data_IF_075777852785
#
_entry.id   IF_075777852785
#
_cell.length_a   1.000
_cell.length_b   1.000
_cell.length_c   1.000
_cell.angle_alpha   90.00
_cell.angle_beta   90.00
_cell.angle_gamma   90.00
#
_symmetry.space_group_name_H-M   'P 1'
#
loop_
_entity.id
_entity.type
_entity.pdbx_description
1 polymer ?
#
# COMPACT_ATOMS: atom_id res chain seq x y z
N UNK A 1 -1.88 -57.09 -54.67
CA UNK A 1 -3.27 -58.53 -54.94
C UNK A 1 -3.37 -59.24 -55.58
N UNK A 2 -1.83 -59.15 -56.62
CA UNK A 2 -1.87 -59.88 -57.57
C UNK A 2 -1.41 -61.56 -57.69
N UNK A 3 -0.56 -61.48 -56.28
CA UNK A 3 0.03 -63.28 -56.16
C UNK A 3 -1.09 -64.12 -55.60
N UNK A 4 -2.59 -63.54 -54.88
CA UNK A 4 -3.60 -64.49 -54.68
C UNK A 4 -4.07 -65.40 -55.44
N UNK A 5 -4.19 -64.86 -56.98
CA UNK A 5 -4.59 -65.75 -58.07
C UNK A 5 -4.37 -67.22 -58.67
N UNK A 6 -3.07 -67.33 -58.05
CA UNK A 6 -2.30 -68.00 -58.76
C UNK A 6 -2.14 -69.11 -57.32
N UNK A 7 -2.94 -68.92 -55.84
CA UNK A 7 -2.72 -70.71 -55.46
C UNK A 7 -3.78 -71.47 -55.95
N UNK A 8 -3.10 -72.69 -55.65
CA UNK A 8 -4.32 -74.45 -56.21
C UNK A 8 -4.88 -74.33 -55.07
N UNK A 9 -6.36 -73.37 -54.69
CA UNK A 9 -6.78 -73.60 -53.44
C UNK A 9 -8.55 -73.90 -53.82
N UNK A 10 -9.16 -75.03 -54.13
CA UNK A 10 -10.11 -75.39 -53.99
C UNK A 10 -11.01 -75.52 -53.43
N UNK A 11 -12.58 -75.33 -53.25
CA UNK A 11 -13.86 -75.30 -51.91
C UNK A 11 -14.10 -77.06 -52.70
N UNK A 12 -14.06 -77.96 -52.05
CA UNK A 12 -14.61 -78.75 -52.03
C UNK A 12 -16.71 -78.75 -51.76
N UNK A 13 -17.48 -80.10 -52.21
CA UNK A 13 -19.03 -79.66 -52.08
C UNK A 13 -19.56 -79.01 -50.36
N UNK A 14 -18.87 -79.54 -49.27
CA UNK A 14 -19.06 -79.29 -48.48
C UNK A 14 -18.46 -77.59 -47.85
N UNK A 15 -17.71 -76.85 -48.92
CA UNK A 15 -17.25 -75.39 -48.59
C UNK A 15 -16.09 -75.53 -47.76
N UNK A 16 -15.44 -76.58 -47.69
CA UNK A 16 -14.00 -77.11 -46.85
C UNK A 16 -12.88 -76.43 -48.34
N UNK A 17 -12.25 -75.58 -47.93
CA UNK A 17 -10.80 -75.34 -48.74
C UNK A 17 -9.88 -76.06 -49.05
N UNK A 18 -9.74 -76.81 -50.04
CA UNK A 18 -8.90 -77.77 -50.42
C UNK A 18 -7.37 -77.35 -51.22
N UNK A 19 -6.35 -77.74 -50.37
CA UNK A 19 -4.93 -76.88 -51.19
C UNK A 19 -4.55 -78.18 -51.95
N UNK A 20 -4.51 -78.25 -53.77
CA UNK A 20 -3.83 -79.31 -54.43
C UNK A 20 -2.49 -79.24 -54.18
N UNK A 21 -1.67 -80.35 -53.57
CA UNK A 21 -0.07 -80.68 -53.58
C UNK A 21 0.20 -80.76 -54.66
N UNK A 22 0.63 -80.16 -55.72
CA UNK A 22 1.09 -79.83 -56.87
C UNK A 22 2.44 -81.25 -56.76
N UNK A 23 3.02 -81.62 -57.80
CA UNK A 23 4.00 -82.09 -58.15
C UNK A 23 5.12 -82.77 -57.31
N UNK A 24 5.86 -81.11 -56.99
CA UNK A 24 6.87 -80.93 -55.81
C UNK A 24 6.83 -80.59 -54.59
N UNK A 25 5.78 -80.40 -54.47
CA UNK A 25 4.78 -79.27 -53.25
C UNK A 25 5.19 -77.92 -53.23
N UNK A 26 5.80 -77.62 -54.03
CA UNK A 26 5.99 -76.29 -54.29
C UNK A 26 5.01 -75.13 -53.95
N UNK A 27 3.57 -75.29 -54.47
CA UNK A 27 2.41 -74.71 -53.99
C UNK A 27 2.10 -74.39 -52.98
N UNK A 28 2.81 -75.66 -51.53
CA UNK A 28 2.56 -75.51 -49.99
C UNK A 28 3.50 -74.82 -49.99
N UNK A 29 4.63 -74.88 -50.47
CA UNK A 29 6.16 -73.96 -50.07
C UNK A 29 5.87 -72.64 -49.89
N UNK A 30 5.27 -72.55 -51.31
CA UNK A 30 5.09 -70.97 -51.76
C UNK A 30 3.93 -70.23 -50.52
N UNK A 31 2.64 -71.32 -49.95
CA UNK A 31 2.03 -70.52 -49.48
C UNK A 31 2.55 -70.43 -47.93
N UNK A 32 3.76 -71.10 -47.98
CA UNK A 32 4.42 -71.40 -46.16
C UNK A 32 4.58 -70.01 -46.35
N UNK A 33 5.96 -69.76 -47.31
CA UNK A 33 6.40 -68.48 -47.27
C UNK A 33 5.60 -67.19 -47.51
N UNK A 34 4.46 -67.22 -47.61
CA UNK A 34 3.97 -66.00 -47.41
C UNK A 34 2.92 -66.12 -45.97
N UNK A 35 2.89 -67.60 -45.40
CA UNK A 35 2.45 -67.05 -44.34
C UNK A 35 3.58 -66.84 -43.36
N UNK A 36 4.30 -67.10 -43.48
CA UNK A 36 5.77 -66.41 -42.56
C UNK A 36 6.00 -65.20 -42.94
N UNK A 37 6.33 -64.58 -44.17
CA UNK A 37 6.41 -63.25 -44.45
C UNK A 37 5.20 -62.40 -44.06
N UNK A 38 4.22 -62.84 -43.99
CA UNK A 38 2.57 -61.94 -43.26
C UNK A 38 2.68 -62.14 -41.82
N UNK A 39 3.11 -62.89 -41.36
CA UNK A 39 3.88 -63.14 -39.90
C UNK A 39 4.80 -62.25 -39.22
N UNK A 40 5.52 -62.03 -40.18
CA UNK A 40 7.07 -61.38 -39.96
C UNK A 40 6.53 -60.23 -39.90
N UNK A 41 6.11 -59.33 -41.04
CA UNK A 41 5.40 -57.85 -41.18
C UNK A 41 4.36 -57.68 -40.07
N UNK A 42 3.73 -58.49 -39.74
CA UNK A 42 2.41 -58.12 -38.47
C UNK A 42 2.88 -58.40 -37.63
N UNK A 43 3.96 -58.77 -36.95
CA UNK A 43 4.76 -58.46 -35.51
C UNK A 43 5.65 -57.38 -36.01
N UNK A 44 6.27 -57.18 -37.03
CA UNK A 44 7.43 -55.97 -37.16
C UNK A 44 6.38 -54.96 -36.99
N UNK A 45 5.09 -54.38 -37.13
CA UNK A 45 3.86 -53.53 -37.51
C UNK A 45 3.93 -53.59 -36.29
N UNK A 46 3.77 -54.65 -35.58
CA UNK A 46 2.72 -54.62 -33.82
C UNK A 46 3.66 -54.33 -33.07
N UNK A 47 5.06 -54.28 -33.16
CA UNK A 47 6.82 -53.99 -32.55
C UNK A 47 6.52 -52.38 -32.85
N UNK A 48 6.57 -51.94 -34.09
CA UNK A 48 7.01 -50.35 -34.55
C UNK A 48 5.74 -49.59 -33.61
N UNK A 49 4.30 -49.92 -33.90
CA UNK A 49 3.12 -49.68 -32.92
C UNK A 49 3.51 -49.40 -31.34
N UNK A 50 3.90 -50.57 -31.63
CA UNK A 50 4.12 -50.41 -29.29
C UNK A 50 5.27 -49.44 -28.64
N UNK A 51 5.87 -49.48 -30.08
CA UNK A 51 7.70 -48.24 -29.40
C UNK A 51 6.78 -46.56 -30.08
N UNK A 52 5.46 -46.78 -30.65
CA UNK A 52 5.24 -45.10 -30.90
C UNK A 52 4.49 -45.02 -29.79
N UNK A 53 3.65 -45.71 -29.66
CA UNK A 53 3.08 -45.60 -28.17
C UNK A 53 3.94 -45.93 -27.05
N UNK A 54 4.55 -46.12 -26.74
CA UNK A 54 5.48 -46.12 -25.64
C UNK A 54 6.36 -44.39 -25.81
N UNK A 55 6.78 -44.41 -26.80
CA UNK A 55 7.06 -42.60 -27.11
C UNK A 55 6.45 -41.95 -26.51
N UNK A 56 4.90 -42.00 -27.25
CA UNK A 56 3.72 -41.19 -27.14
C UNK A 56 3.29 -41.04 -25.35
N UNK A 57 3.77 -42.21 -24.85
CA UNK A 57 3.23 -42.03 -23.25
C UNK A 57 4.08 -41.17 -22.62
N UNK A 58 5.16 -41.31 -23.31
CA UNK A 58 6.17 -41.08 -22.25
C UNK A 58 6.38 -39.36 -22.30
N UNK A 59 6.22 -38.67 -23.65
CA UNK A 59 5.74 -37.19 -24.03
C UNK A 59 4.03 -37.14 -23.29
N UNK A 60 3.21 -37.17 -23.05
CA UNK A 60 2.26 -37.00 -22.26
C UNK A 60 2.40 -37.25 -20.88
N UNK A 61 3.47 -38.15 -20.11
CA UNK A 61 4.17 -37.91 -19.24
C UNK A 61 4.84 -36.83 -18.93
N UNK A 62 5.94 -36.79 -19.24
CA UNK A 62 6.54 -34.98 -19.56
C UNK A 62 5.67 -33.59 -19.43
N UNK A 63 4.51 -33.77 -20.30
CA UNK A 63 3.35 -32.77 -20.33
C UNK A 63 2.61 -32.56 -19.45
N UNK A 64 2.46 -33.59 -18.03
CA UNK A 64 1.65 -33.90 -17.34
C UNK A 64 2.21 -33.17 -16.43
N UNK A 65 3.77 -33.39 -15.93
CA UNK A 65 4.72 -33.06 -15.12
C UNK A 65 4.69 -31.00 -15.28
N UNK A 66 5.05 -30.55 -16.73
CA UNK A 66 4.82 -29.52 -16.90
C UNK A 66 3.79 -28.47 -16.91
N UNK A 67 2.84 -29.15 -16.63
CA UNK A 67 1.50 -29.06 -16.83
C UNK A 67 1.31 -28.91 -15.03
N UNK A 68 1.59 -29.79 -14.25
CA UNK A 68 1.61 -29.63 -12.95
C UNK A 68 2.08 -28.84 -12.11
N UNK A 69 3.37 -28.42 -12.85
CA UNK A 69 4.37 -27.29 -12.07
C UNK A 69 4.02 -25.79 -12.44
N UNK A 70 2.79 -25.83 -14.32
CA UNK A 70 2.78 -24.59 -14.61
C UNK A 70 0.81 -23.72 -13.87
N UNK A 71 0.29 -25.13 -12.86
CA UNK A 71 -0.50 -25.41 -12.01
C UNK A 71 -0.30 -24.22 -11.03
N UNK A 72 0.51 -25.20 -10.12
CA UNK A 72 1.64 -24.35 -9.03
C UNK A 72 1.74 -23.14 -9.19
N UNK A 73 2.36 -22.13 -9.88
CA UNK A 73 2.76 -21.75 -9.90
C UNK A 73 1.83 -20.33 -10.27
N UNK A 74 0.47 -21.11 -11.53
CA UNK A 74 -0.55 -20.21 -11.07
C UNK A 74 -1.38 -19.76 -9.53
N UNK A 75 -1.56 -21.23 -8.92
CA UNK A 75 -1.71 -20.63 -8.17
C UNK A 75 -0.75 -20.30 -6.76
N UNK A 76 0.49 -19.76 -6.71
CA UNK A 76 0.81 -19.08 -6.36
C UNK A 76 1.23 -17.41 -6.67
N UNK A 77 0.67 -17.36 -7.47
CA UNK A 77 0.34 -15.51 -8.27
C UNK A 77 -1.18 -15.21 -8.04
N UNK A 78 -1.81 -16.27 -8.07
CA UNK A 78 -3.49 -16.13 -7.36
C UNK A 78 -2.92 -15.40 -6.15
N UNK A 79 -2.68 -16.01 -5.14
CA UNK A 79 -2.06 -16.00 -3.74
C UNK A 79 -1.39 -14.46 -3.55
N UNK A 80 -0.50 -14.13 -4.65
CA UNK A 80 0.28 -12.90 -5.14
C UNK A 80 -0.81 -12.23 -5.32
N UNK A 81 -1.61 -12.00 -5.78
CA UNK A 81 -2.75 -11.15 -6.30
C UNK A 81 -3.55 -10.90 -5.43
N UNK A 82 -4.32 -11.59 -4.77
CA UNK A 82 -4.92 -11.81 -3.48
C UNK A 82 -3.99 -10.85 -2.12
N UNK A 83 -2.91 -10.62 -2.17
CA UNK A 83 -2.07 -9.84 -1.01
C UNK A 83 -2.12 -8.45 -1.65
N UNK A 84 -1.95 -8.09 -2.96
CA UNK A 84 -1.88 -7.10 -3.69
C UNK A 84 -3.43 -6.41 -3.50
N UNK A 85 -4.23 -7.27 -3.65
CA UNK A 85 -5.65 -6.31 -3.40
C UNK A 85 -5.59 -6.00 -2.26
N UNK A 86 -5.48 -6.84 -1.42
CA UNK A 86 -5.62 -6.66 0.53
C UNK A 86 -4.75 -5.57 0.42
N UNK A 87 -3.48 -5.07 0.17
CA UNK A 87 -3.01 -3.98 0.65
C UNK A 87 -3.34 -2.66 -0.03
N UNK A 88 -4.00 -3.08 -1.33
CA UNK A 88 -4.51 -1.92 -2.18
C UNK A 88 -5.78 -1.10 -1.17
N UNK A 89 -6.91 -2.43 -0.86
CA UNK A 89 -7.46 -1.93 0.18
C UNK A 89 -7.39 -1.36 1.34
N UNK A 90 -6.59 -1.49 2.32
CA UNK A 90 -5.64 -0.67 3.09
C UNK A 90 -4.87 0.26 3.07
N UNK A 91 -4.57 0.60 1.97
CA UNK A 91 -3.82 1.84 1.58
C UNK A 91 -4.81 2.93 1.10
N UNK A 92 -6.26 2.30 0.29
CA UNK A 92 -7.05 3.30 0.15
C UNK A 92 -7.72 3.44 1.04
N UNK A 93 -8.17 2.97 2.40
CA UNK A 93 -8.82 3.35 3.63
C UNK A 93 -7.88 3.91 4.69
N UNK A 94 -6.74 4.03 4.37
CA UNK A 94 -5.68 4.82 5.27
C UNK A 94 -5.85 6.01 4.65
N UNK A 95 -5.36 5.98 3.35
CA UNK A 95 -5.68 7.61 2.43
C UNK A 95 -7.02 8.28 2.80
N UNK A 96 -8.00 7.94 3.11
CA UNK A 96 -9.74 7.97 3.15
C UNK A 96 -9.49 8.92 4.59
N UNK A 97 -9.34 7.98 6.09
CA UNK A 97 -8.75 8.24 7.35
C UNK A 97 -8.02 9.46 7.20
N UNK A 98 -6.80 9.80 6.62
CA UNK A 98 -6.14 10.74 6.13
C UNK A 98 -6.55 11.86 5.89
N UNK A 99 -7.50 11.70 5.03
CA UNK A 99 -8.08 13.43 3.73
C UNK A 99 -9.05 13.27 5.05
N UNK A 100 -9.69 12.88 5.99
CA UNK A 100 -10.92 13.23 7.00
C UNK A 100 -9.81 13.80 7.83
N UNK A 101 -9.25 13.48 8.17
CA UNK A 101 -8.37 13.77 9.61
C UNK A 101 -8.30 15.09 9.00
N UNK A 102 -7.32 15.23 8.15
CA UNK A 102 -7.03 16.85 7.35
C UNK A 102 -7.86 18.06 7.04
N UNK A 103 -9.24 17.50 6.74
CA UNK A 103 -10.19 18.12 6.09
C UNK A 103 -10.50 18.88 7.50
N UNK A 104 -11.15 17.85 8.71
CA UNK A 104 -11.23 17.99 9.90
C UNK A 104 -10.73 19.38 10.52
N UNK A 105 -8.96 19.38 10.51
CA UNK A 105 -8.23 20.05 11.38
C UNK A 105 -8.54 21.74 10.14
N UNK A 106 -8.54 21.41 9.05
CA UNK A 106 -8.21 22.45 8.39
C UNK A 106 -9.94 23.70 8.52
N UNK A 107 -10.43 22.74 8.66
CA UNK A 107 -11.68 23.02 8.84
C UNK A 107 -11.93 24.14 10.53
N UNK A 108 -11.27 23.35 11.80
CA UNK A 108 -11.10 23.66 12.57
C UNK A 108 -10.29 25.03 12.80
N UNK A 109 -9.18 25.00 11.96
CA UNK A 109 -8.58 26.41 11.54
C UNK A 109 -8.74 27.29 11.10
N UNK A 110 -9.89 27.09 10.15
CA UNK A 110 -10.81 28.22 9.54
C UNK A 110 -11.57 28.87 10.75
N UNK A 111 -12.03 27.88 11.41
CA UNK A 111 -13.22 28.05 13.08
C UNK A 111 -12.53 28.97 13.50
N UNK A 112 -11.42 28.58 13.94
CA UNK A 112 -10.17 29.61 14.97
C UNK A 112 -9.90 30.94 14.57
N UNK A 113 -9.61 30.77 12.99
CA UNK A 113 -9.37 32.36 12.58
C UNK A 113 -10.39 32.94 12.14
N UNK A 114 -11.84 32.86 12.11
CA UNK A 114 -12.83 33.33 11.83
C UNK A 114 -13.21 33.91 13.47
N UNK A 115 -13.30 32.83 14.34
CA UNK A 115 -13.46 33.28 15.86
C UNK A 115 -12.42 34.32 16.12
N UNK A 116 -10.86 34.53 15.80
CA UNK A 116 -9.96 35.47 16.03
C UNK A 116 -10.65 36.88 15.31
N UNK A 117 -10.94 36.36 14.35
CA UNK A 117 -11.40 37.90 13.58
C UNK A 117 -12.41 38.37 14.09
N UNK A 118 -13.45 37.95 14.29
CA UNK A 118 -14.40 38.18 14.85
C UNK A 118 -13.93 38.74 16.48
N UNK A 119 -13.96 38.05 17.60
CA UNK A 119 -13.31 38.69 18.40
C UNK A 119 -12.42 39.86 18.32
N UNK A 120 -11.12 39.83 17.92
CA UNK A 120 -10.75 41.05 17.00
C UNK A 120 -11.22 42.13 16.93
N UNK A 121 -12.08 42.04 16.01
CA UNK A 121 -12.80 43.22 15.27
C UNK A 121 -13.46 43.74 16.64
N UNK A 122 -14.13 43.04 17.71
CA UNK A 122 -14.66 44.00 18.61
C UNK A 122 -14.06 44.11 19.54
N UNK A 123 -12.68 44.23 19.22
CA UNK A 123 -11.69 45.44 19.73
C UNK A 123 -12.33 46.91 19.18
N UNK A 124 -13.17 47.56 20.16
CA UNK A 124 -13.94 48.74 19.86
C UNK A 124 -12.76 49.66 18.83
N UNK A 125 -13.83 49.71 17.69
CA UNK A 125 -12.63 50.57 16.79
C UNK A 125 -13.89 51.60 17.62
N UNK A 126 -13.27 52.51 18.41
CA UNK A 126 -13.19 53.92 18.17
C UNK A 126 -12.63 54.38 16.67
N UNK A 127 -13.22 54.65 15.79
CA UNK A 127 -13.03 55.39 14.30
C UNK A 127 -11.72 55.68 14.28
N UNK A 128 -10.53 55.14 13.94
CA UNK A 128 -8.93 55.43 13.73
C UNK A 128 -9.57 55.35 11.76
N UNK A 129 -10.14 56.57 11.40
CA UNK A 129 -9.72 56.76 10.33
C UNK A 129 -8.36 57.09 9.57
N UNK A 130 -8.21 56.00 8.72
CA UNK A 130 -6.71 56.04 8.14
C UNK A 130 -6.19 55.01 7.26
N UNK A 131 -5.46 55.45 6.62
CA UNK A 131 -4.50 54.44 5.42
C UNK A 131 -3.71 53.15 6.05
N UNK A 132 -3.19 52.07 6.29
CA UNK A 132 -2.54 51.34 7.18
C UNK A 132 -1.61 51.59 7.68
N UNK A 133 -0.43 52.40 6.98
CA UNK A 133 0.89 52.88 7.68
C UNK A 133 0.53 54.08 9.10
N UNK A 134 -0.74 54.44 8.97
CA UNK A 134 -1.66 55.20 10.19
C UNK A 134 -1.87 54.23 11.42
N UNK A 135 -2.79 53.02 11.21
CA UNK A 135 -3.06 52.60 12.04
C UNK A 135 -2.03 51.29 12.76
N UNK A 136 -0.71 51.44 11.54
CA UNK A 136 0.94 50.43 12.42
C UNK A 136 1.04 51.37 13.59
N UNK A 137 1.10 53.26 12.54
CA UNK A 137 1.46 54.02 13.57
C UNK A 137 1.00 54.31 14.87
N UNK A 138 -0.37 54.38 15.22
CA UNK A 138 -1.07 54.25 16.40
C UNK A 138 -0.90 53.35 17.35
N UNK A 139 -0.92 51.91 16.92
CA UNK A 139 -0.77 50.78 17.06
C UNK A 139 0.61 51.02 17.96
N UNK A 140 1.84 51.01 17.74
CA UNK A 140 3.11 51.47 17.90
C UNK A 140 2.88 52.48 18.94
N UNK A 141 2.43 53.54 18.79
CA UNK A 141 1.93 54.72 20.55
C UNK A 141 0.92 53.86 21.61
N UNK A 142 0.32 53.18 21.18
CA UNK A 142 -0.68 52.52 21.99
C UNK A 142 0.01 51.76 22.59
N UNK A 143 1.09 50.88 21.92
CA UNK A 143 1.96 49.76 22.70
C UNK A 143 2.80 50.08 23.43
N UNK A 144 3.34 51.66 23.18
CA UNK A 144 4.57 52.43 23.74
C UNK A 144 3.66 52.94 25.16
N UNK A 145 2.40 53.34 25.16
CA UNK A 145 1.72 53.84 26.10
C UNK A 145 1.54 52.59 26.80
N UNK A 146 1.36 51.55 26.85
CA UNK A 146 1.15 50.75 27.31
C UNK A 146 1.69 50.61 28.05
N UNK A 147 3.22 50.03 27.61
CA UNK A 147 4.40 49.35 28.11
C UNK A 147 4.59 50.33 29.17
N UNK A 148 4.58 51.70 28.66
CA UNK A 148 5.34 52.78 29.81
C UNK A 148 3.70 52.49 31.26
N UNK A 149 2.72 52.21 31.14
CA UNK A 149 1.86 52.41 32.31
C UNK A 149 2.14 51.19 32.92
N UNK A 150 2.56 50.28 32.24
CA UNK A 150 3.51 48.50 32.84
C UNK A 150 4.01 49.06 33.66
N UNK A 151 5.04 49.18 33.06
CA UNK A 151 6.54 49.72 34.02
C UNK A 151 6.63 50.70 35.33
N UNK A 152 5.23 51.87 34.96
CA UNK A 152 4.79 52.46 35.83
C UNK A 152 4.68 51.61 37.37
N UNK A 153 3.48 50.56 36.96
CA UNK A 153 3.28 49.56 37.68
C UNK A 153 3.93 49.06 38.55
N UNK A 154 5.06 48.12 38.16
CA UNK A 154 5.96 47.58 38.32
C UNK A 154 6.77 48.48 39.26
N UNK A 155 7.27 49.53 38.93
CA UNK A 155 8.11 50.62 39.78
C UNK A 155 7.10 50.71 40.58
N UNK A 156 5.62 51.27 40.88
CA UNK A 156 4.96 51.61 42.30
C UNK A 156 4.99 50.05 43.05
N UNK A 157 5.00 49.19 42.50
CA UNK A 157 4.58 47.71 42.95
C UNK A 157 5.84 47.54 44.05
N UNK A 158 7.18 48.05 43.29
CA UNK A 158 8.46 47.66 44.02
C UNK A 158 8.60 48.52 44.98
N UNK A 159 8.60 49.75 44.67
CA UNK A 159 8.60 51.02 45.81
C UNK A 159 7.84 50.55 47.11
N UNK A 160 6.56 50.30 46.77
CA UNK A 160 6.06 49.67 48.16
C UNK A 160 6.04 48.55 48.56
N UNK A 161 6.29 47.48 48.32
CA UNK A 161 7.25 46.06 49.00
C UNK A 161 8.66 46.50 48.87
N UNK A 162 9.64 47.23 48.83
CA UNK A 162 10.75 47.57 49.31
C UNK A 162 10.81 48.86 50.52
N UNK A 163 9.20 49.69 50.96
CA UNK A 163 9.16 50.84 51.46
C UNK A 163 10.19 51.96 51.23
N UNK A 164 10.57 52.18 49.97
CA UNK A 164 11.10 53.00 49.06
C UNK A 164 10.16 54.29 49.29
N UNK A 165 11.20 55.62 48.81
CA UNK A 165 10.38 57.02 48.50
C UNK A 165 10.58 57.22 46.96
N UNK A 166 12.04 56.23 46.68
CA UNK A 166 12.19 56.24 44.82
C UNK A 166 13.16 54.78 44.77
N UNK A 167 12.85 54.76 43.84
CA UNK A 167 13.67 53.74 43.37
C UNK A 167 15.07 53.46 42.77
N UNK A 168 15.25 54.83 42.43
CA UNK A 168 16.56 55.69 42.44
C UNK A 168 17.35 55.77 43.07
N UNK A 169 16.94 55.29 44.30
CA UNK A 169 18.22 55.20 45.48
C UNK A 169 18.03 54.20 46.45
N UNK A 170 17.98 52.81 45.57
CA UNK A 170 17.67 51.61 46.73
C UNK A 170 18.72 51.60 47.50
N UNK A 171 19.05 51.22 48.85
CA UNK A 171 19.70 50.86 49.70
C UNK A 171 20.69 49.70 49.02
N UNK A 172 21.98 49.12 49.36
CA UNK A 172 22.86 47.97 48.88
C UNK A 172 22.33 46.91 49.35
N UNK A 173 21.71 47.03 51.32
CA UNK A 173 21.18 46.10 52.02
C UNK A 173 19.56 45.38 51.17
N UNK A 174 18.80 46.49 50.10
CA UNK A 174 17.96 45.94 49.70
C UNK A 174 17.88 45.43 48.25
N UNK A 175 19.27 45.30 47.56
CA UNK A 175 19.24 45.12 46.04
C UNK A 175 19.02 43.58 45.99
N UNK A 176 19.51 42.61 46.83
CA UNK A 176 19.25 40.96 46.56
C UNK A 176 16.95 40.73 46.80
N UNK A 177 16.86 41.51 47.38
CA UNK A 177 15.07 41.76 47.46
C UNK A 177 14.57 42.44 46.84
N UNK A 178 15.45 43.44 46.15
CA UNK A 178 14.65 44.05 45.22
C UNK A 178 14.62 42.58 43.42
N UNK A 179 16.20 42.34 43.45
CA UNK A 179 16.35 41.53 42.27
C UNK A 179 15.16 39.85 42.65
N UNK A 180 15.27 39.61 43.60
CA UNK A 180 14.36 38.61 44.08
C UNK A 180 12.86 38.76 43.50
N UNK A 181 12.20 40.00 43.93
CA UNK A 181 10.76 40.56 43.87
C UNK A 181 10.66 40.51 42.02
N UNK A 182 11.79 41.39 41.46
CA UNK A 182 11.22 41.20 39.76
C UNK A 182 11.42 39.80 39.55
N UNK A 183 12.23 38.73 39.70
CA UNK A 183 11.86 36.95 39.05
C UNK A 183 10.74 36.38 39.64
N UNK A 184 10.11 37.29 41.11
CA UNK A 184 8.80 36.71 41.48
C UNK A 184 7.70 37.13 40.96
N UNK A 185 7.85 38.50 40.26
CA UNK A 185 7.08 39.43 39.48
C UNK A 185 6.03 38.55 38.59
N UNK A 186 4.84 38.52 38.73
CA UNK A 186 3.72 37.61 38.19
C UNK A 186 2.83 38.97 37.68
N UNK A 187 2.30 38.52 36.68
CA UNK A 187 0.83 39.49 36.00
C UNK A 187 -0.38 39.26 37.33
N UNK A 188 -0.55 37.86 37.53
CA UNK A 188 -1.31 38.15 38.91
C UNK A 188 -1.22 38.54 39.99
N UNK A 189 0.37 39.11 40.54
CA UNK A 189 0.82 40.03 41.71
C UNK A 189 0.81 41.31 41.57
N UNK A 190 0.56 41.60 39.70
CA UNK A 190 0.45 42.77 39.50
C UNK A 190 -0.73 42.98 39.52
N UNK A 191 -2.13 42.41 38.91
CA UNK A 191 -3.24 42.76 38.65
C UNK A 191 -4.03 43.23 40.10
N UNK A 192 -3.50 41.89 40.80
CA UNK A 192 -4.27 41.99 42.44
C UNK A 192 -3.87 43.33 43.22
N UNK A 193 -2.75 43.97 43.16
CA UNK A 193 -2.01 45.21 43.80
C UNK A 193 -2.76 46.23 42.97
N UNK A 194 -3.25 45.99 41.73
CA UNK A 194 -3.87 47.53 40.95
C UNK A 194 -5.03 47.72 41.30
N UNK A 195 -5.60 46.05 41.58
CA UNK A 195 -6.84 46.15 42.16
C UNK A 195 -7.28 46.28 43.77
N UNK A 196 -5.96 46.32 44.52
CA UNK A 196 -6.16 45.89 45.62
C UNK A 196 -5.84 47.56 46.18
N UNK A 197 -6.34 48.47 45.56
CA UNK A 197 -6.21 49.87 46.14
C UNK A 197 -6.10 50.17 47.57
N UNK A 198 -4.70 50.77 47.83
CA UNK A 198 -4.77 52.05 49.01
C UNK A 198 -4.69 52.93 48.27
#
# INVERSE_FOLDING_TARGET
>A
MENVRKLPITMDENGDFIIKRGENGEAFKHLMRMFEMFTQNYTLDTENTKKELHKNSHIVGELGEVVGIQTEKVAGLDQTVGRFDNRLTEAQLSNVASKIIRDQLQQERREKASHFVENTVQLTFEAVEGTKPDLEQAVRELLKKDATRVMRQITSYMKQQLGLKSIDNIPNCLLEKHKQLLKELTWKKLDIFVKGGR
#
